data_IF_379382792358
#
_entry.id   IF_379382792358
#
_cell.length_a   1.000
_cell.length_b   1.000
_cell.length_c   1.000
_cell.angle_alpha   90.00
_cell.angle_beta   90.00
_cell.angle_gamma   90.00
#
_symmetry.space_group_name_H-M   'P 1'
#
loop_
_entity.id
_entity.type
_entity.pdbx_description
1 polymer ?
#
# COMPACT_ATOMS: atom_id res chain seq x y z
N UNK A 1 10.00 -26.96 5.26
CA UNK A 1 8.77 -26.62 4.68
C UNK A 1 9.14 -25.37 4.45
N UNK A 2 8.77 -24.87 2.63
CA UNK A 2 9.28 -23.20 2.02
C UNK A 2 7.58 -22.85 1.47
N UNK A 3 7.91 -20.93 1.33
CA UNK A 3 6.97 -20.77 0.24
C UNK A 3 7.27 -19.77 -0.21
N UNK A 4 7.24 -19.87 -1.33
CA UNK A 4 7.21 -18.95 -2.57
C UNK A 4 6.66 -17.83 -2.42
N UNK A 5 6.59 -16.29 -2.79
CA UNK A 5 5.90 -15.32 -2.92
C UNK A 5 6.60 -14.59 -4.10
N UNK A 6 5.52 -14.00 -5.12
CA UNK A 6 5.55 -13.48 -6.34
C UNK A 6 4.34 -11.76 -5.79
N UNK A 7 5.59 -10.65 -6.02
CA UNK A 7 5.19 -9.80 -6.09
C UNK A 7 5.41 -8.96 -6.93
N UNK A 8 4.21 -8.59 -8.21
CA UNK A 8 3.93 -8.12 -9.59
C UNK A 8 3.54 -6.76 -9.22
N UNK A 9 4.52 -5.86 -9.72
CA UNK A 9 4.28 -4.53 -9.75
C UNK A 9 4.66 -4.00 -11.53
N UNK A 10 4.05 -3.04 -11.48
CA UNK A 10 4.36 -2.34 -13.11
C UNK A 10 5.25 -2.00 -14.03
N UNK A 11 6.40 -1.55 -12.39
CA UNK A 11 8.05 -1.28 -12.77
C UNK A 11 8.71 -2.19 -12.80
N UNK A 12 8.39 -2.88 -11.74
CA UNK A 12 9.21 -4.25 -11.25
C UNK A 12 8.55 -5.57 -10.69
N UNK A 13 8.95 -6.76 -10.98
CA UNK A 13 8.55 -7.50 -10.25
C UNK A 13 9.30 -8.31 -9.09
N UNK A 14 9.37 -9.27 -8.17
CA UNK A 14 9.42 -9.83 -7.17
C UNK A 14 9.26 -11.44 -6.79
N UNK A 15 10.24 -12.27 -6.83
CA UNK A 15 9.85 -13.74 -6.58
C UNK A 15 11.20 -14.02 -4.98
N UNK A 16 10.27 -14.65 -3.97
CA UNK A 16 10.81 -14.65 -2.83
C UNK A 16 10.91 -15.74 -2.29
N UNK A 17 11.72 -16.22 -1.75
CA UNK A 17 11.67 -17.34 -1.00
C UNK A 17 12.07 -17.13 0.48
N UNK A 18 10.72 -17.96 1.09
CA UNK A 18 10.42 -17.92 2.25
C UNK A 18 10.41 -19.07 3.21
N UNK A 19 10.37 -19.20 4.88
CA UNK A 19 9.81 -20.28 5.69
C UNK A 19 9.01 -20.63 5.15
N UNK A 20 8.60 -21.89 5.36
CA UNK A 20 7.03 -22.84 4.99
C UNK A 20 5.86 -22.27 6.79
N UNK A 21 6.11 -21.73 7.43
CA UNK A 21 5.50 -21.69 9.03
C UNK A 21 6.02 -20.18 9.30
N UNK A 22 4.99 -19.62 10.04
CA UNK A 22 4.55 -18.51 10.27
C UNK A 22 5.65 -18.73 12.02
N UNK A 23 6.43 -17.30 11.76
CA UNK A 23 7.67 -17.42 12.78
C UNK A 23 7.40 -16.67 13.93
N UNK A 24 7.68 -16.36 15.54
CA UNK A 24 7.47 -15.17 16.01
C UNK A 24 8.65 -13.80 15.67
N UNK A 25 9.55 -14.39 15.39
CA UNK A 25 10.50 -13.53 14.96
C UNK A 25 10.44 -13.41 13.45
N UNK A 26 10.68 -11.96 12.58
CA UNK A 26 10.66 -11.97 11.04
C UNK A 26 12.16 -12.09 10.69
N UNK A 27 12.99 -12.04 11.66
CA UNK A 27 15.01 -12.85 10.91
C UNK A 27 14.77 -13.83 10.04
N UNK A 28 15.84 -13.66 9.22
CA UNK A 28 15.37 -15.20 8.55
C UNK A 28 14.59 -15.91 8.02
N UNK A 29 12.87 -15.08 7.99
CA UNK A 29 11.81 -15.69 7.31
C UNK A 29 12.10 -15.77 6.05
N UNK A 30 12.77 -14.66 5.74
CA UNK A 30 13.18 -14.04 4.27
C UNK A 30 14.33 -15.01 3.88
N UNK A 31 14.43 -15.96 2.81
CA UNK A 31 15.93 -16.54 2.68
C UNK A 31 16.54 -16.08 1.68
N UNK A 32 15.98 -15.87 0.45
CA UNK A 32 16.29 -15.25 -0.76
C UNK A 32 15.80 -14.58 -1.93
N UNK A 33 15.59 -14.04 -2.58
CA UNK A 33 14.77 -12.87 -3.40
C UNK A 33 15.69 -12.62 -4.85
N UNK A 34 14.74 -12.61 -5.96
CA UNK A 34 15.11 -12.18 -7.14
C UNK A 34 14.02 -11.14 -7.32
N UNK A 35 14.70 -9.92 -7.89
CA UNK A 35 14.02 -8.94 -8.49
C UNK A 35 14.39 -8.50 -10.02
N UNK A 36 13.79 -7.76 -10.70
CA UNK A 36 13.80 -8.01 -11.92
C UNK A 36 12.76 -6.44 -12.45
N UNK A 37 13.27 -6.23 -13.45
CA UNK A 37 11.87 -5.20 -14.18
C UNK A 37 10.93 -5.66 -14.69
N UNK A 38 9.69 -5.08 -14.56
CA UNK A 38 8.59 -6.11 -15.44
C UNK A 38 8.61 -5.79 -16.72
N UNK A 39 8.62 -4.53 -16.99
CA UNK A 39 8.57 -4.28 -18.85
C UNK A 39 7.34 -4.50 -19.36
N UNK A 40 6.49 -4.08 -19.23
CA UNK A 40 5.04 -4.21 -19.49
C UNK A 40 4.73 -4.37 -20.79
N UNK A 41 5.31 -3.43 -21.69
CA UNK A 41 5.84 -3.38 -23.23
C UNK A 41 5.96 -4.87 -23.80
N UNK A 42 6.91 -5.94 -22.98
CA UNK A 42 6.73 -7.42 -23.63
C UNK A 42 5.50 -8.20 -23.33
N UNK A 43 4.22 -7.53 -23.06
CA UNK A 43 3.44 -8.39 -23.14
C UNK A 43 3.42 -9.13 -21.39
N UNK A 44 2.13 -9.09 -21.27
CA UNK A 44 1.78 -10.47 -19.94
C UNK A 44 2.59 -12.14 -20.09
N UNK A 45 2.41 -12.79 -21.02
CA UNK A 45 2.57 -14.05 -21.12
C UNK A 45 4.60 -13.72 -21.12
N UNK A 46 5.07 -12.90 -21.67
CA UNK A 46 6.88 -12.70 -21.37
C UNK A 46 7.35 -12.59 -19.90
N UNK A 47 6.21 -11.61 -19.42
CA UNK A 47 6.65 -11.56 -17.83
C UNK A 47 6.14 -12.20 -17.10
N UNK A 48 4.82 -13.25 -17.36
CA UNK A 48 5.09 -14.19 -16.30
C UNK A 48 5.65 -15.39 -16.46
N UNK A 49 6.45 -15.72 -17.80
CA UNK A 49 7.40 -16.75 -18.27
C UNK A 49 8.21 -16.36 -17.49
N UNK A 50 9.13 -15.20 -17.40
CA UNK A 50 10.51 -14.77 -16.72
C UNK A 50 9.88 -15.18 -15.45
N UNK A 51 8.58 -14.72 -14.59
CA UNK A 51 8.12 -14.52 -12.70
C UNK A 51 8.55 -16.16 -12.85
N UNK A 52 8.30 -17.68 -13.81
CA UNK A 52 8.31 -18.79 -13.33
C UNK A 52 9.96 -19.36 -13.54
N UNK A 53 10.26 -18.74 -14.42
CA UNK A 53 12.14 -19.22 -14.67
C UNK A 53 12.51 -18.54 -13.60
N UNK A 54 12.77 -17.55 -12.82
CA UNK A 54 12.61 -16.88 -11.66
C UNK A 54 12.81 -17.56 -10.52
N UNK A 55 11.39 -18.05 -10.07
CA UNK A 55 11.06 -18.97 -9.22
C UNK A 55 11.99 -20.18 -9.31
N UNK A 56 11.87 -20.74 -10.82
CA UNK A 56 12.84 -22.30 -10.65
C UNK A 56 14.70 -22.20 -10.32
N UNK A 57 14.61 -20.54 -10.83
CA UNK A 57 16.24 -20.14 -10.71
C UNK A 57 16.51 -20.21 -9.03
N UNK A 58 15.40 -19.45 -8.45
CA UNK A 58 15.24 -18.90 -6.60
C UNK A 58 15.27 -20.66 -6.24
N UNK A 59 14.07 -21.52 -6.67
CA UNK A 59 14.60 -22.78 -6.04
C UNK A 59 15.60 -23.57 -6.02
N UNK A 60 16.52 -23.89 -7.13
CA UNK A 60 17.51 -24.46 -7.53
C UNK A 60 18.60 -24.13 -7.13
N UNK A 61 18.89 -22.74 -6.60
CA UNK A 61 20.59 -22.09 -5.89
C UNK A 61 20.12 -22.23 -4.74
N UNK A 62 18.63 -22.71 -3.87
CA UNK A 62 18.75 -22.80 -2.38
C UNK A 62 18.78 -24.41 -2.22
N UNK A 63 18.52 -25.05 -3.43
CA UNK A 63 18.87 -26.19 -3.14
C UNK A 63 17.38 -27.44 -2.82
N UNK A 64 16.30 -26.63 -3.08
CA UNK A 64 14.79 -26.72 -2.82
C UNK A 64 14.27 -26.97 -4.04
N UNK A 65 13.50 -28.49 -3.76
CA UNK A 65 12.47 -29.23 -4.55
C UNK A 65 10.81 -28.22 -4.47
N UNK A 66 10.34 -28.06 -5.64
CA UNK A 66 8.78 -26.92 -5.28
C UNK A 66 8.10 -28.31 -4.60
N UNK A 67 8.04 -29.69 -4.33
CA UNK A 67 7.49 -30.37 -3.38
C UNK A 67 7.62 -30.15 -1.76
N UNK A 68 8.74 -29.03 -1.56
CA UNK A 68 8.71 -28.77 -0.27
C UNK A 68 8.38 -27.43 -0.13
N UNK A 69 7.67 -26.99 -1.09
CA UNK A 69 6.66 -25.88 -1.28
C UNK A 69 5.33 -26.39 -0.06
N UNK A 70 4.93 -25.20 0.67
CA UNK A 70 3.58 -25.35 0.95
C UNK A 70 2.80 -24.54 0.05
N UNK A 71 3.38 -23.36 -0.56
CA UNK A 71 2.58 -23.24 -1.85
C UNK A 71 2.76 -21.65 -2.26
N UNK A 72 2.18 -21.34 -3.24
CA UNK A 72 3.07 -19.63 -3.87
C UNK A 72 1.92 -18.55 -3.62
N UNK A 73 2.27 -17.54 -2.79
CA UNK A 73 1.55 -16.64 -2.95
C UNK A 73 1.62 -15.61 -3.44
N UNK A 74 0.91 -14.92 -4.04
CA UNK A 74 0.76 -13.77 -5.54
C UNK A 74 0.11 -12.60 -4.64
N UNK A 75 0.95 -11.16 -4.46
CA UNK A 75 0.55 -9.76 -4.44
C UNK A 75 0.98 -9.00 -5.48
N UNK A 76 -0.47 -8.44 -6.07
CA UNK A 76 -0.67 -7.89 -7.30
C UNK A 76 -1.64 -6.58 -6.96
N UNK A 77 -1.33 -5.59 -7.89
CA UNK A 77 -2.24 -4.80 -8.14
C UNK A 77 -3.81 -4.50 -8.42
N UNK A 78 -4.53 -4.29 -8.40
CA UNK A 78 -5.81 -4.29 -8.40
C UNK A 78 -6.23 -3.48 -9.93
N UNK A 79 -7.58 -4.05 -10.42
CA UNK A 79 -8.32 -5.21 -10.29
C UNK A 79 -8.31 -7.06 -10.33
N UNK A 80 -8.32 -7.19 -9.98
CA UNK A 80 -8.13 -8.76 -9.71
C UNK A 80 -9.36 -9.59 -9.05
N UNK A 81 -9.42 -10.86 -9.58
CA UNK A 81 -10.46 -11.75 -9.04
C UNK A 81 -9.76 -13.02 -8.14
N UNK A 82 -9.96 -13.05 -6.77
CA UNK A 82 -8.74 -13.51 -5.93
C UNK A 82 -9.54 -15.24 -6.24
N UNK A 83 -10.96 -15.15 -6.21
CA UNK A 83 -11.35 -16.58 -6.57
C UNK A 83 -11.49 -17.69 -7.34
N UNK A 84 -11.39 -16.47 -8.35
CA UNK A 84 -11.41 -17.07 -9.68
C UNK A 84 -9.49 -17.16 -10.17
N UNK A 85 -8.63 -16.38 -9.40
CA UNK A 85 -7.73 -16.51 -9.92
C UNK A 85 -7.02 -15.77 -10.79
N UNK A 86 -7.38 -14.50 -11.27
CA UNK A 86 -7.51 -13.87 -12.13
C UNK A 86 -6.85 -12.36 -11.83
N UNK A 87 -5.68 -11.62 -13.12
CA UNK A 87 -6.15 -10.08 -13.05
C UNK A 87 -6.48 -9.68 -14.26
N UNK A 88 -7.12 -8.86 -13.85
CA UNK A 88 -7.93 -7.91 -14.78
C UNK A 88 -7.60 -6.72 -15.03
N UNK A 89 -6.36 -6.43 -15.70
CA UNK A 89 -5.89 -5.29 -16.52
C UNK A 89 -5.94 -4.25 -15.52
N UNK A 90 -5.09 -4.29 -14.41
CA UNK A 90 -4.77 -3.04 -13.37
C UNK A 90 -4.08 -1.62 -14.31
N UNK A 91 -4.29 -0.51 -13.76
CA UNK A 91 -3.69 1.14 -14.79
C UNK A 91 -2.42 0.88 -14.84
N UNK A 92 -1.62 -0.34 -13.91
CA UNK A 92 0.22 -0.56 -13.90
C UNK A 92 0.31 -1.72 -14.65
N UNK A 93 -0.18 -2.44 -15.08
CA UNK A 93 -0.54 -3.80 -16.01
C UNK A 93 -1.10 -3.57 -16.95
N UNK A 94 -0.87 -2.78 -18.25
CA UNK A 94 -1.78 -2.67 -19.05
C UNK A 94 -1.71 -4.29 -20.04
N UNK A 95 -2.67 -4.92 -20.67
CA UNK A 95 -2.71 -6.19 -21.88
C UNK A 95 -3.20 -7.34 -20.67
N UNK A 96 -3.18 -6.77 -18.91
CA UNK A 96 -3.28 -8.23 -18.65
C UNK A 96 -4.74 -8.43 -18.21
N UNK A 97 -5.53 -8.65 -18.79
CA UNK A 97 -6.95 -8.64 -19.34
C UNK A 97 -6.95 -10.55 -18.99
N UNK A 98 -8.34 -10.69 -17.90
CA UNK A 98 -8.14 -12.10 -17.65
C UNK A 98 -7.32 -13.40 -17.34
N UNK A 99 -5.50 -12.26 -17.12
CA UNK A 99 -5.13 -13.34 -17.22
C UNK A 99 -5.32 -14.62 -15.90
N UNK A 100 -5.00 -15.67 -15.70
CA UNK A 100 -5.43 -16.89 -15.25
C UNK A 100 -4.28 -16.98 -14.07
N UNK A 101 -3.59 -15.77 -13.73
CA UNK A 101 -2.10 -16.72 -13.18
C UNK A 101 -2.18 -17.60 -12.03
N UNK A 102 -2.92 -17.94 -11.21
CA UNK A 102 -3.09 -18.81 -10.23
C UNK A 102 -3.14 -20.08 -10.76
N UNK A 103 -3.67 -20.00 -11.61
CA UNK A 103 -3.89 -21.30 -12.66
C UNK A 103 -2.53 -22.11 -13.26
N UNK A 104 -2.04 -21.10 -13.90
CA UNK A 104 -0.70 -20.98 -14.59
C UNK A 104 0.84 -21.46 -13.13
N UNK A 105 0.61 -20.57 -12.29
CA UNK A 105 1.24 -20.83 -11.18
C UNK A 105 1.10 -22.30 -10.68
N UNK A 106 -0.04 -22.37 -10.22
CA UNK A 106 -0.68 -23.45 -9.82
C UNK A 106 0.05 -24.71 -10.67
N UNK A 107 -0.18 -24.76 -11.87
CA UNK A 107 0.03 -26.21 -12.89
C UNK A 107 1.68 -25.93 -12.85
N UNK A 108 2.57 -25.18 -12.82
CA UNK A 108 4.00 -24.93 -13.14
C UNK A 108 4.84 -25.45 -11.70
N UNK A 109 4.15 -24.72 -10.39
CA UNK A 109 5.02 -25.71 -9.40
C UNK A 109 4.10 -26.51 -8.43
N UNK A 110 3.13 -27.50 -8.89
CA UNK A 110 2.27 -28.17 -8.58
C UNK A 110 1.98 -28.29 -7.14
N UNK A 111 1.90 -27.09 -6.66
CA UNK A 111 1.27 -26.32 -5.55
C UNK A 111 0.26 -25.51 -5.68
N UNK A 112 -0.32 -25.30 -3.74
CA UNK A 112 -1.52 -24.54 -4.12
C UNK A 112 -0.92 -23.18 -4.02
N UNK A 113 -1.83 -22.24 -4.87
CA UNK A 113 -1.42 -20.89 -4.84
C UNK A 113 -2.59 -19.57 -4.83
N UNK A 114 -2.23 -18.82 -4.12
CA UNK A 114 -3.05 -17.87 -3.67
C UNK A 114 -2.67 -16.62 -4.06
N UNK A 115 -3.94 -15.74 -4.52
CA UNK A 115 -3.85 -14.22 -5.07
C UNK A 115 -4.16 -13.52 -3.90
N UNK A 116 -3.66 -12.41 -4.01
CA UNK A 116 -4.51 -10.89 -3.12
C UNK A 116 -3.96 -9.60 -4.13
N UNK A 117 -5.00 -8.38 -3.79
CA UNK A 117 -4.74 -7.36 -4.34
C UNK A 117 -3.61 -6.73 -3.06
N UNK A 118 -2.74 -5.66 -3.70
CA UNK A 118 -1.16 -5.50 -2.81
C UNK A 118 -1.49 -4.88 -1.52
N UNK A 119 -2.90 -3.88 -1.35
CA UNK A 119 -3.22 -3.78 0.21
C UNK A 119 -3.75 -4.68 1.09
N UNK A 120 -4.66 -5.54 0.37
CA UNK A 120 -5.31 -6.78 1.04
C UNK A 120 -3.65 -7.38 1.44
N UNK A 121 -2.74 -7.63 0.59
CA UNK A 121 -1.44 -8.63 0.81
C UNK A 121 -0.43 -7.54 1.73
N UNK A 122 -0.37 -6.58 1.78
CA UNK A 122 0.33 -5.51 2.71
C UNK A 122 -0.32 -5.81 4.45
N UNK A 123 -1.67 -5.59 4.09
CA UNK A 123 -2.45 -5.99 5.32
C UNK A 123 -2.14 -7.22 5.70
N UNK A 124 -2.35 -8.09 5.55
CA UNK A 124 -1.47 -9.60 6.04
C UNK A 124 -0.21 -9.39 6.71
N UNK A 125 0.23 -8.62 5.66
CA UNK A 125 1.77 -8.93 6.31
C UNK A 125 2.06 -8.05 7.50
N UNK A 126 1.46 -6.79 7.69
CA UNK A 126 1.69 -6.10 9.10
C UNK A 126 0.75 -6.83 9.95
N UNK A 127 -0.21 -7.04 9.51
CA UNK A 127 -0.99 -8.04 10.89
C UNK A 127 -0.22 -9.69 11.16
N UNK A 128 0.59 -10.33 10.77
CA UNK A 128 1.11 -11.49 10.49
C UNK A 128 2.61 -11.38 11.51
N UNK A 129 3.31 -10.59 10.83
CA UNK A 129 4.68 -9.61 10.71
C UNK A 129 5.04 -8.66 11.53
N UNK A 130 4.24 -7.49 11.25
CA UNK A 130 4.69 -5.94 11.14
C UNK A 130 3.82 -5.53 12.97
N UNK A 131 2.96 -4.29 12.93
CA UNK A 131 2.79 -3.87 13.45
C UNK A 131 0.95 -4.08 14.24
N UNK A 132 0.96 -4.77 13.15
CA UNK A 132 -0.70 -5.08 13.48
C UNK A 132 -0.61 -6.68 14.21
N UNK A 133 0.49 -7.30 14.74
CA UNK A 133 0.44 -8.49 15.42
C UNK A 133 -0.44 -8.20 16.87
N UNK A 134 -1.15 -9.32 16.80
CA UNK A 134 -2.53 -9.32 18.21
C UNK A 134 -3.62 -8.92 18.07
N UNK A 135 -3.52 -7.85 17.20
CA UNK A 135 -4.80 -7.38 16.92
C UNK A 135 -5.86 -8.29 15.95
N UNK A 136 -7.29 -8.55 16.36
CA UNK A 136 -8.22 -9.45 15.31
C UNK A 136 -9.10 -8.22 14.23
N UNK A 137 -8.90 -6.60 14.77
CA UNK A 137 -9.94 -5.83 14.03
C UNK A 137 -8.37 -4.65 13.84
N UNK A 138 -8.13 -5.11 12.48
CA UNK A 138 -6.94 -3.97 11.81
C UNK A 138 -7.60 -3.41 10.39
N UNK A 139 -6.94 -1.78 10.23
CA UNK A 139 -6.97 -2.25 9.33
C UNK A 139 -5.51 -1.27 8.77
N UNK A 140 -5.22 -1.87 7.66
CA UNK A 140 -3.98 -1.12 6.87
C UNK A 140 -4.28 -0.15 5.46
N UNK A 141 -3.43 0.88 5.62
CA UNK A 141 -3.87 1.73 4.66
C UNK A 141 -2.26 1.84 3.96
N UNK A 142 -2.08 2.10 2.48
CA UNK A 142 -0.96 2.48 2.10
C UNK A 142 -1.12 3.72 1.67
N UNK A 143 0.15 4.44 1.99
CA UNK A 143 -0.08 6.26 1.85
C UNK A 143 1.26 6.03 1.37
N UNK A 144 1.06 5.50 -0.24
CA UNK A 144 1.99 5.57 -0.80
C UNK A 144 1.94 6.11 -2.27
N UNK A 145 1.80 6.15 -3.35
CA UNK A 145 1.82 7.28 -4.67
C UNK A 145 0.22 7.03 -4.70
N UNK A 146 -1.06 6.44 -4.71
CA UNK A 146 -1.90 5.95 -4.14
C UNK A 146 -2.26 5.77 -2.69
N UNK A 147 -3.86 5.47 -2.35
CA UNK A 147 -4.65 5.35 -1.11
C UNK A 147 -5.04 4.21 -1.53
N UNK A 148 -5.11 3.11 -0.92
CA UNK A 148 -5.82 1.93 -0.65
C UNK A 148 -5.95 1.19 1.09
N UNK A 149 -6.55 0.21 1.38
CA UNK A 149 -6.83 -0.56 2.55
C UNK A 149 -6.78 -1.55 2.13
N UNK A 150 -6.42 -2.44 3.29
CA UNK A 150 -7.00 -3.91 3.21
C UNK A 150 -6.99 -4.08 4.73
N UNK A 151 -8.13 -4.69 4.92
CA UNK A 151 -9.44 -4.92 6.07
C UNK A 151 -8.74 -6.55 6.77
N UNK A 152 -8.46 -6.57 8.23
CA UNK A 152 -8.44 -7.74 9.04
C UNK A 152 -9.53 -7.44 9.77
N UNK A 153 -10.54 -8.80 9.50
CA UNK A 153 -12.22 -8.17 10.64
C UNK A 153 -12.31 -9.50 11.43
N UNK A 154 -12.32 -9.18 12.42
CA UNK A 154 -12.64 -10.90 13.67
C UNK A 154 -11.28 -11.78 13.37
N UNK A 155 -10.07 -11.03 12.38
CA UNK A 155 -8.69 -12.27 12.37
C UNK A 155 -8.88 -13.18 11.02
N UNK A 156 -9.72 -11.88 10.43
CA UNK A 156 -9.47 -12.49 8.42
C UNK A 156 -9.53 -11.21 7.93
N UNK A 157 -8.76 -11.57 6.77
CA UNK A 157 -8.76 -10.66 5.28
C UNK A 157 -10.50 -10.68 5.36
N UNK A 158 -11.04 -9.50 4.87
CA UNK A 158 -11.95 -9.02 4.41
C UNK A 158 -11.65 -8.41 2.72
N UNK A 159 -11.89 -8.99 1.86
CA UNK A 159 -11.95 -8.70 0.35
C UNK A 159 -13.22 -8.23 0.15
N UNK A 160 -14.22 -8.17 0.30
CA UNK A 160 -15.39 -7.76 -0.14
C UNK A 160 -16.35 -8.58 -1.21
N UNK A 161 -17.16 -8.08 -1.55
CA UNK A 161 -18.04 -8.94 -2.32
C UNK A 161 -17.33 -9.24 -3.97
N UNK A 162 -16.34 -8.83 -4.36
CA UNK A 162 -15.52 -8.38 -5.63
C UNK A 162 -13.88 -7.94 -5.53
N UNK A 163 -13.69 -8.78 -4.40
CA UNK A 163 -12.31 -8.12 -3.61
C UNK A 163 -11.92 -6.39 -3.84
N UNK A 164 -12.44 -5.71 -3.92
CA UNK A 164 -12.77 -4.22 -4.03
C UNK A 164 -13.28 -3.84 -2.25
N UNK A 165 -13.16 -4.56 -1.45
CA UNK A 165 -13.04 -3.97 -0.07
C UNK A 165 -11.79 -3.46 0.34
N UNK A 166 -12.26 -2.16 1.17
CA UNK A 166 -10.90 -1.00 1.39
C UNK A 166 -10.76 -0.07 0.64
N UNK A 167 -11.20 0.03 -0.36
CA UNK A 167 -11.82 1.43 -1.91
C UNK A 167 -11.90 2.68 -0.95
N UNK A 168 -11.04 2.84 0.02
CA UNK A 168 -11.33 4.31 1.29
C UNK A 168 -10.57 5.60 0.77
N UNK A 169 -9.65 5.58 -0.06
CA UNK A 169 -9.07 6.53 -0.81
C UNK A 169 -10.31 7.35 -2.15
N UNK A 170 -10.98 6.50 -2.24
CA UNK A 170 -12.39 7.16 -3.24
C UNK A 170 -13.55 7.47 -2.37
N UNK A 171 -13.26 7.58 -0.89
CA UNK A 171 -14.10 8.75 -0.19
C UNK A 171 -14.17 9.82 -0.31
N UNK A 172 -15.17 10.65 -0.73
CA UNK A 172 -15.37 12.34 -0.66
C UNK A 172 -14.83 12.53 0.89
N UNK A 173 -14.21 13.34 0.76
CA UNK A 173 -13.93 14.18 2.02
C UNK A 173 -13.96 15.64 2.13
N UNK A 174 -13.94 16.50 0.70
CA UNK A 174 -14.51 17.82 0.63
C UNK A 174 -15.47 17.77 -0.81
N UNK A 175 -15.69 18.67 -1.38
CA UNK A 175 -16.31 19.20 -2.43
C UNK A 175 -15.74 19.28 -3.83
N UNK A 176 -14.59 20.16 -2.68
CA UNK A 176 -13.76 20.62 -3.82
C UNK A 176 -12.01 20.37 -3.23
N UNK A 177 -11.30 19.74 -3.63
CA UNK A 177 -9.29 19.80 -3.45
C UNK A 177 -9.21 19.11 -4.57
N UNK A 178 -7.56 18.78 -4.17
CA UNK A 178 -7.01 17.29 -5.39
C UNK A 178 -7.95 16.61 -5.87
N UNK A 179 -7.58 16.20 -7.00
CA UNK A 179 -7.80 14.73 -7.47
C UNK A 179 -7.37 13.42 -7.18
N UNK A 180 -7.65 12.84 -6.50
CA UNK A 180 -7.33 11.27 -6.73
C UNK A 180 -8.00 10.48 -7.36
N UNK A 181 -7.72 9.28 -7.97
CA UNK A 181 -8.26 8.49 -8.99
C UNK A 181 -9.32 9.07 -9.86
N UNK A 182 -8.95 10.44 -10.42
CA UNK A 182 -10.02 10.97 -11.14
C UNK A 182 -11.43 11.44 -10.23
N UNK A 183 -11.24 11.58 -8.93
CA UNK A 183 -12.57 12.22 -8.35
C UNK A 183 -11.41 13.35 -7.24
N UNK A 184 -12.23 14.49 -7.47
CA UNK A 184 -11.72 16.08 -6.55
C UNK A 184 -12.01 15.91 -5.49
N UNK A 185 -11.14 16.05 -4.19
CA UNK A 185 -11.38 16.51 -2.92
C UNK A 185 -11.73 14.88 -2.22
N UNK A 186 -11.06 13.78 -3.07
CA UNK A 186 -11.28 12.62 -2.36
C UNK A 186 -9.99 12.24 -1.23
N UNK A 187 -10.32 11.03 -0.52
CA UNK A 187 -9.01 10.60 0.56
C UNK A 187 -7.91 10.26 0.17
N UNK A 188 -7.73 9.69 -1.13
CA UNK A 188 -6.48 9.73 -1.82
C UNK A 188 -6.32 11.22 -2.01
N UNK A 189 -7.32 12.05 -2.96
CA UNK A 189 -6.90 13.65 -3.49
C UNK A 189 -5.71 13.98 -2.32
N UNK A 190 -6.11 14.11 -1.70
CA UNK A 190 -5.33 14.86 -0.23
C UNK A 190 -4.43 13.82 0.66
N UNK A 191 -4.40 12.59 0.69
CA UNK A 191 -3.58 11.85 1.41
C UNK A 191 -2.71 10.94 0.50
N UNK A 192 -2.24 10.99 -0.27
CA UNK A 192 -1.15 10.21 -0.94
C UNK A 192 -0.06 10.90 -2.03
N UNK A 193 0.63 10.32 -2.29
CA UNK A 193 1.87 10.85 -2.89
C UNK A 193 1.65 11.76 -4.03
N UNK A 194 1.08 11.15 -5.03
CA UNK A 194 0.23 12.09 -6.33
C UNK A 194 -0.59 13.41 -5.39
N UNK A 195 -1.85 13.00 -4.34
CA UNK A 195 -2.19 14.00 -3.44
C UNK A 195 -1.95 14.71 -3.07
N UNK A 196 -0.86 14.68 -2.96
CA UNK A 196 0.28 15.97 -2.15
C UNK A 196 0.57 16.57 -2.92
N UNK A 197 1.68 16.40 -3.75
CA UNK A 197 1.88 16.66 -4.89
C UNK A 197 0.87 18.06 -5.45
N UNK A 198 -0.69 17.23 -5.88
CA UNK A 198 -1.42 18.55 -6.42
C UNK A 198 -2.19 19.54 -5.44
N UNK A 199 -2.26 18.79 -4.19
CA UNK A 199 -2.54 19.67 -2.96
C UNK A 199 -1.29 21.09 -2.79
N UNK A 200 0.22 21.10 -3.03
CA UNK A 200 1.35 21.39 -2.70
C UNK A 200 1.04 22.91 -4.66
N UNK A 201 0.49 21.78 -5.44
CA UNK A 201 0.65 22.73 -6.73
C UNK A 201 -0.37 23.76 -6.44
N UNK A 202 -1.46 23.53 -6.70
CA UNK A 202 -2.60 24.38 -6.04
C UNK A 202 -2.66 25.38 -5.36
N UNK A 203 -2.09 25.10 -3.93
CA UNK A 203 -1.57 26.11 -2.59
C UNK A 203 -0.53 26.99 -3.44
N UNK A 204 0.61 26.35 -4.22
CA UNK A 204 1.83 27.56 -4.41
C UNK A 204 1.40 28.40 -5.83
N UNK A 205 0.49 27.84 -6.58
CA UNK A 205 -0.37 29.20 -7.27
C UNK A 205 -0.87 30.37 -6.42
N UNK A 206 -1.46 29.86 -5.06
CA UNK A 206 -1.77 31.05 -4.29
C UNK A 206 -1.38 31.72 -4.02
N UNK A 207 0.19 31.30 -3.38
CA UNK A 207 0.94 31.62 -2.86
C UNK A 207 1.43 32.53 -3.90
N UNK A 208 1.90 32.61 -5.37
CA UNK A 208 2.19 33.11 -6.23
C UNK A 208 0.93 34.61 -6.24
N UNK A 209 -0.33 34.25 -6.25
CA UNK A 209 -1.74 35.21 -6.57
C UNK A 209 -1.41 35.96 -5.47
N UNK A 210 -0.50 35.77 -4.33
CA UNK A 210 -0.96 36.81 -2.77
C UNK A 210 0.60 36.75 -2.46
N UNK A 211 1.33 37.32 -3.44
CA UNK A 211 3.32 37.37 -3.78
C UNK A 211 3.96 37.00 -2.26
N UNK A 212 3.71 35.77 -2.04
CA UNK A 212 4.20 35.03 -1.09
C UNK A 212 5.30 34.27 -1.43
N UNK A 213 5.67 34.05 -0.37
CA UNK A 213 7.21 33.18 -0.65
C UNK A 213 7.23 31.88 0.26
N UNK A 214 8.25 30.79 -1.00
CA UNK A 214 8.75 29.69 -0.49
C UNK A 214 9.86 29.72 -0.88
N UNK A 215 10.78 28.65 0.08
CA UNK A 215 11.87 27.80 -0.46
C UNK A 215 11.96 27.00 -1.52
N UNK A 216 10.95 26.58 -1.85
CA UNK A 216 10.60 26.04 -2.40
C UNK A 216 9.91 26.13 -4.19
N UNK A 217 9.72 27.41 -4.39
CA UNK A 217 8.87 28.12 -5.83
C UNK A 217 9.71 29.25 -5.85
N UNK A 218 9.93 30.01 -6.73
CA UNK A 218 9.44 31.44 -7.49
C UNK A 218 8.72 31.86 -8.64
N UNK A 219 8.68 30.83 -9.80
CA UNK A 219 8.13 30.41 -10.79
C UNK A 219 7.19 29.47 -11.18
N UNK A 220 6.00 29.54 -12.20
CA UNK A 220 5.32 28.70 -12.38
C UNK A 220 6.06 27.03 -12.76
N UNK A 221 7.25 26.83 -12.97
CA UNK A 221 8.25 25.81 -13.83
C UNK A 221 8.48 24.98 -12.75
N UNK A 222 8.80 25.91 -10.93
CA UNK A 222 9.19 25.36 -9.70
C UNK A 222 7.80 24.36 -9.19
N UNK A 223 6.58 25.45 -9.18
CA UNK A 223 5.59 24.47 -8.77
C UNK A 223 5.07 23.18 -9.96
N UNK A 224 5.65 22.94 -10.93
CA UNK A 224 5.34 21.25 -11.33
C UNK A 224 6.30 20.77 -11.25
N UNK A 225 8.46 20.80 -10.59
CA UNK A 225 8.43 20.07 -10.00
C UNK A 225 8.08 19.46 -8.77
N UNK A 226 7.36 20.06 -7.96
CA UNK A 226 7.02 19.71 -6.31
C UNK A 226 6.51 18.70 -6.37
N UNK A 227 7.34 17.51 -5.37
CA UNK A 227 6.38 16.21 -5.16
C UNK A 227 6.69 16.20 -3.46
N UNK A 228 5.64 15.09 -2.91
CA UNK A 228 5.44 15.13 -1.69
C UNK A 228 6.93 14.60 -0.99
N UNK A 229 8.24 14.32 -1.43
CA UNK A 229 9.35 14.33 -0.55
C UNK A 229 10.06 15.55 -0.63
N UNK A 230 9.95 16.68 -1.90
CA UNK A 230 10.38 17.78 -1.54
C UNK A 230 9.89 18.73 -0.51
N UNK A 231 8.37 18.63 -0.89
CA UNK A 231 7.85 19.27 0.74
C UNK A 231 8.12 18.57 1.62
N UNK A 232 7.92 17.60 2.19
CA UNK A 232 8.45 16.88 3.64
C UNK A 232 9.66 17.74 3.43
N UNK A 233 10.62 17.41 2.65
CA UNK A 233 11.96 17.72 3.56
C UNK A 233 11.85 19.66 3.83
N UNK A 234 11.40 20.25 2.99
CA UNK A 234 10.91 22.05 3.20
C UNK A 234 10.45 22.08 4.27
N UNK A 235 9.61 21.31 4.48
CA UNK A 235 8.45 21.08 5.98
C UNK A 235 9.61 20.73 7.04
N UNK A 236 10.64 20.16 7.47
CA UNK A 236 11.47 20.02 8.53
C UNK A 236 12.70 21.26 8.30
N UNK A 237 13.04 21.72 7.46
CA UNK A 237 13.42 22.66 7.14
C UNK A 237 12.57 23.99 8.24
N UNK A 238 11.73 24.48 7.87
CA UNK A 238 10.69 25.03 8.66
C UNK A 238 9.83 26.20 7.80
N UNK A 239 9.93 25.50 6.46
CA UNK A 239 8.97 26.25 5.06
C UNK A 239 7.50 26.47 5.40
N UNK A 240 7.04 27.77 5.70
CA UNK A 240 5.94 27.86 6.27
C UNK A 240 4.67 27.28 4.83
N UNK A 241 4.88 27.08 3.70
CA UNK A 241 4.21 26.61 2.42
C UNK A 241 3.86 25.28 2.76
N UNK A 242 5.18 24.24 3.25
CA UNK A 242 5.51 23.11 3.47
C UNK A 242 4.69 22.10 4.12
N UNK A 243 4.94 23.17 4.98
CA UNK A 243 4.10 22.94 7.02
C UNK A 243 2.38 23.00 6.37
N UNK A 244 1.87 24.27 5.95
CA UNK A 244 0.38 24.23 5.38
C UNK A 244 -0.07 23.12 4.80
N UNK A 245 1.03 22.73 3.22
CA UNK A 245 0.45 21.68 2.84
C UNK A 245 0.55 20.56 3.41
N UNK A 246 1.43 20.05 4.06
CA UNK A 246 1.04 18.60 4.97
C UNK A 246 0.24 19.05 6.33
N UNK A 247 0.35 20.07 6.94
CA UNK A 247 -0.64 20.34 8.24
C UNK A 247 -2.24 19.96 7.31
N UNK A 248 -2.71 20.50 6.08
CA UNK A 248 -3.77 20.40 5.53
C UNK A 248 -3.94 18.88 5.24
N UNK A 249 -2.87 18.00 4.89
CA UNK A 249 -2.85 16.35 4.58
C UNK A 249 -3.05 16.05 5.62
N UNK A 250 -2.43 16.32 6.65
CA UNK A 250 -2.99 15.69 8.47
C UNK A 250 -4.14 15.57 8.64
N UNK A 251 -4.41 16.59 8.54
CA UNK A 251 -6.21 17.54 8.49
C UNK A 251 -7.32 16.24 8.12
N UNK A 252 -6.85 16.08 6.53
CA UNK A 252 -7.75 15.14 5.70
C UNK A 252 -7.44 13.71 5.94
N UNK A 253 -6.36 13.17 6.61
CA UNK A 253 -6.06 12.16 7.31
C UNK A 253 -6.78 11.83 8.30
N UNK A 254 -6.88 12.58 9.28
CA UNK A 254 -7.56 12.40 10.27
C UNK A 254 -8.98 12.42 10.47
N UNK A 255 -9.90 13.04 9.39
CA UNK A 255 -11.26 13.15 8.78
C UNK A 255 -11.46 11.81 8.37
N UNK A 256 -10.28 10.99 7.14
CA UNK A 256 -10.65 9.55 6.89
C UNK A 256 -11.13 8.42 7.79
N UNK A 257 -9.30 8.45 9.07
CA UNK A 257 -9.36 7.67 9.90
C UNK A 257 -10.68 7.96 10.51
N UNK A 258 -11.10 8.73 10.80
CA UNK A 258 -12.33 9.24 11.79
C UNK A 258 -13.59 8.36 11.13
N UNK A 259 -13.57 8.59 10.12
CA UNK A 259 -14.93 7.75 9.18
C UNK A 259 -14.65 6.01 9.20
N UNK A 260 -13.10 5.80 8.88
CA UNK A 260 -13.19 4.31 9.23
C UNK A 260 -13.25 3.64 10.61
N UNK A 261 -12.59 4.64 11.78
CA UNK A 261 -12.79 4.24 13.23
C UNK A 261 -14.43 4.18 13.86
N UNK A 262 -15.18 5.07 13.17
CA UNK A 262 -16.70 5.22 13.32
C UNK A 262 -17.55 3.93 12.38
N UNK A 263 -17.29 3.68 11.10
CA UNK A 263 -17.65 2.54 10.39
C UNK A 263 -17.44 1.22 11.19
N UNK A 264 -15.82 0.63 11.55
CA UNK A 264 -15.50 -0.67 11.11
C UNK A 264 -15.10 -0.91 12.98
N UNK A 265 -14.97 0.43 13.53
CA UNK A 265 -14.28 0.23 14.73
C UNK A 265 -13.42 -0.96 15.44
N UNK A 266 -12.37 -0.43 14.69
CA UNK A 266 -10.62 -1.28 14.83
C UNK A 266 -10.18 -1.05 16.08
N UNK A 267 -9.12 -2.15 15.98
CA UNK A 267 -8.57 -1.86 17.54
C UNK A 267 -7.26 -1.22 16.92
N UNK A 268 -6.91 -1.22 16.04
CA UNK A 268 -5.41 -0.35 15.27
C UNK A 268 -5.93 0.24 13.58
N UNK A 269 -5.09 0.94 13.81
CA UNK A 269 -4.94 1.69 12.19
C UNK A 269 -3.56 1.48 11.86
N UNK A 270 -3.36 0.39 10.73
CA UNK A 270 -1.78 1.04 10.60
C UNK A 270 -1.39 0.84 9.17
N UNK A 271 -0.71 2.28 9.38
CA UNK A 271 -0.63 3.49 7.95
C UNK A 271 1.13 3.31 7.52
N UNK A 272 1.42 3.15 6.27
CA UNK A 272 2.48 2.76 6.21
C UNK A 272 3.39 3.76 5.01
N UNK A 273 4.10 4.11 4.90
CA UNK A 273 4.94 4.79 3.44
C UNK A 273 5.33 6.37 4.43
N UNK A 274 4.30 7.42 3.21
CA UNK A 274 4.32 8.74 3.76
C UNK A 274 4.74 9.22 4.66
N UNK A 275 2.91 7.97 5.65
CA UNK A 275 3.04 8.33 7.35
C UNK A 275 4.21 7.80 8.05
N UNK A 276 4.79 6.63 7.78
CA UNK A 276 5.45 5.85 8.64
C UNK A 276 7.13 6.73 8.82
N UNK A 277 7.27 7.71 7.25
CA UNK A 277 8.55 8.50 8.09
C UNK A 277 8.61 10.00 8.04
N UNK A 278 7.05 10.65 8.32
CA UNK A 278 6.87 11.74 8.79
C UNK A 278 5.67 11.44 10.15
N UNK A 279 5.54 10.45 10.55
CA UNK A 279 4.58 10.08 12.33
C UNK A 279 4.61 11.50 13.28
N UNK A 280 6.04 11.22 13.18
CA UNK A 280 5.97 13.06 14.50
C UNK A 280 5.25 14.10 14.19
N UNK A 281 5.31 14.50 13.16
CA UNK A 281 4.66 15.32 12.02
C UNK A 281 3.13 15.07 12.58
N UNK A 282 2.35 14.23 11.71
CA UNK A 282 1.08 14.04 11.49
C UNK A 282 -0.02 13.64 13.04
N UNK A 283 1.45 12.71 13.63
CA UNK A 283 0.30 12.02 14.73
C UNK A 283 -0.48 13.28 15.25
N UNK A 284 0.26 14.12 16.02
CA UNK A 284 -0.24 15.07 16.96
C UNK A 284 -1.62 15.77 16.55
N UNK A 285 -1.49 16.10 14.61
CA UNK A 285 -2.85 16.71 14.20
C UNK A 285 -4.04 15.82 13.70
N UNK A 286 -3.99 14.47 13.69
CA UNK A 286 -4.64 13.16 13.24
C UNK A 286 -5.41 12.97 14.35
N UNK A 287 -4.70 12.72 15.98
CA UNK A 287 -5.34 12.77 16.78
C UNK A 287 -6.32 13.94 17.39
N UNK A 288 -5.88 15.09 17.30
CA UNK A 288 -6.58 16.18 17.48
C UNK A 288 -7.81 16.48 16.43
N UNK A 289 -7.92 16.12 15.43
CA UNK A 289 -8.97 15.70 13.93
C UNK A 289 -9.81 14.61 14.81
N UNK A 290 -9.40 13.61 15.15
CA UNK A 290 -9.72 12.32 15.53
C UNK A 290 -11.09 12.78 16.62
N UNK A 291 -10.32 13.03 17.59
CA UNK A 291 -10.80 13.46 18.81
C UNK A 291 -12.01 14.42 18.51
N UNK A 292 -12.09 15.36 17.45
CA UNK A 292 -13.36 16.02 16.95
C UNK A 292 -14.10 15.20 15.94
N UNK A 293 -14.02 14.83 15.36
CA UNK A 293 -14.84 14.14 14.30
C UNK A 293 -15.44 12.58 14.65
N UNK A 294 -14.43 12.10 15.30
CA UNK A 294 -15.03 10.44 15.85
C UNK A 294 -15.73 9.97 16.97
N UNK A 295 -16.20 8.95 17.41
CA UNK A 295 -17.07 8.88 18.25
C UNK A 295 -16.09 8.94 19.21
N UNK A 296 -16.29 8.89 20.40
CA UNK A 296 -15.48 9.10 21.61
C UNK A 296 -15.10 7.91 22.22
N UNK A 297 -16.02 6.68 22.18
CA UNK A 297 -15.85 5.20 22.74
C UNK A 297 -15.13 4.71 21.34
N UNK A 298 -15.30 4.67 20.07
CA UNK A 298 -14.49 4.01 19.11
C UNK A 298 -13.29 5.08 19.15
N UNK A 299 -13.04 6.48 19.24
CA UNK A 299 -11.56 6.50 19.33
C UNK A 299 -11.25 5.94 19.90
N UNK A 300 -11.07 6.01 21.34
CA UNK A 300 -10.23 5.57 22.61
C UNK A 300 -10.19 3.81 22.58
N UNK A 301 -10.65 3.34 22.08
CA UNK A 301 -9.88 1.89 21.25
C UNK A 301 -8.97 1.58 20.50
N UNK A 302 -8.91 2.83 19.80
CA UNK A 302 -8.20 2.55 17.90
C UNK A 302 -6.57 3.07 18.35
N UNK A 303 -5.89 2.29 17.78
CA UNK A 303 -4.61 3.17 17.98
C UNK A 303 -4.53 3.21 16.46
N UNK A 304 -3.37 4.55 16.71
CA UNK A 304 -2.99 4.93 15.09
C UNK A 304 -1.18 4.55 15.11
N UNK A 305 -0.76 3.75 14.46
CA UNK A 305 0.55 3.09 14.67
C UNK A 305 1.13 3.34 12.87
N UNK A 306 2.66 3.48 12.85
CA UNK A 306 3.20 3.07 11.59
C UNK A 306 3.69 1.57 11.46
N UNK A 307 3.26 1.52 9.87
CA UNK A 307 3.70 0.48 9.06
C UNK A 307 5.42 -0.16 10.07
N UNK A 308 5.62 -1.04 10.12
CA UNK A 308 6.72 -1.72 10.98
C UNK A 308 8.11 -2.64 10.05
N UNK A 309 7.15 -2.71 8.73
CA UNK A 309 7.93 -3.58 7.80
C UNK A 309 8.52 -2.92 6.62
N UNK A 310 8.56 -1.67 6.69
CA UNK A 310 8.86 -1.28 5.82
C UNK A 310 9.09 -1.19 4.14
N UNK A 311 10.35 -1.24 4.10
CA UNK A 311 10.43 -1.30 2.18
C UNK A 311 10.54 -2.86 2.28
N UNK A 312 10.40 -3.83 3.03
CA UNK A 312 10.19 -4.88 2.83
C UNK A 312 8.98 -5.75 3.14
N UNK A 313 8.14 -4.49 3.28
CA UNK A 313 6.69 -4.81 3.22
C UNK A 313 5.89 -5.95 1.85
N UNK A 314 6.31 -5.80 0.95
CA UNK A 314 5.97 -6.20 -0.73
C UNK A 314 6.59 -7.66 -0.20
N UNK A 315 7.75 -8.09 0.32
CA UNK A 315 8.31 -9.31 0.53
C UNK A 315 7.59 -10.16 1.43
N UNK A 316 7.20 -9.99 2.32
CA UNK A 316 6.46 -10.14 3.03
C UNK A 316 5.26 -10.32 2.88
N UNK A 317 4.18 -9.45 2.26
CA UNK A 317 2.88 -9.51 1.45
C UNK A 317 2.90 -10.87 0.74
N UNK A 318 3.94 -11.24 -0.20
CA UNK A 318 3.65 -11.92 -1.65
C UNK A 318 3.92 -13.11 -1.05
N UNK A 319 4.91 -13.47 0.80
CA UNK A 319 4.67 -14.58 1.35
C UNK A 319 3.30 -14.62 2.35
N UNK A 320 3.04 -13.45 2.91
CA UNK A 320 2.21 -13.43 4.01
C UNK A 320 0.39 -13.89 3.58
N UNK A 321 0.22 -14.19 1.98
CA UNK A 321 -0.68 -14.51 2.39
C UNK A 321 -1.31 -16.10 1.76
N UNK A 322 -0.12 -16.38 2.13
CA UNK A 322 -0.20 -18.16 1.90
C UNK A 322 -0.81 -18.41 3.85
N UNK A 323 -0.83 -18.05 4.58
CA UNK A 323 -1.11 -17.80 6.29
C UNK A 323 -2.17 -16.81 6.39
#
# INVERSE_FOLDING_TARGET
MYSLGIDIGGTKCAVILGKGELCENTDGFIIDKIKFPTDVKRGWKAVLNEILEKGDELLSRNNIKSTELIGVGISCGGPLNSKKGTINCPPNLPDWDNVPIVKIVREHFGVRCVLHNDANACAVAEWRFGAGKGYNNLVFLTFGTGMGAGLILDGRLYCGTNDCAGEVGHIRLAENGPVGYGKAGSFEGFCSGGGIKNLAQMTAKKYLEENKVSLLFKTQEDIEKLDAKIVAEAMYQGDTFAKEVYTKCAEYLGRGLSVIIDILNPEAVVIGSIYERNQEFFLPIIKDVIKKEALSFNAEVCEILPAKLGDSIGDFAALGVLF
#
